data_IF_494771145368
#
_entry.id   IF_494771145368
#
_cell.length_a   1.000
_cell.length_b   1.000
_cell.length_c   1.000
_cell.angle_alpha   90.00
_cell.angle_beta   90.00
_cell.angle_gamma   90.00
#
_symmetry.space_group_name_H-M   'P 1'
#
loop_
_entity.id
_entity.type
_entity.pdbx_description
1 polymer ?
#
# COMPACT_ATOMS: atom_id res chain seq x y z
N UNK A 1 -2.59 4.43 -2.84
CA UNK A 1 -3.48 4.47 -1.47
C UNK A 1 -4.71 2.80 -1.37
N UNK A 2 -4.44 2.87 -0.10
CA UNK A 2 -5.07 1.36 0.23
C UNK A 2 -6.47 1.78 0.97
N UNK A 3 -7.50 1.65 0.23
CA UNK A 3 -9.00 1.61 1.19
C UNK A 3 -9.78 0.47 1.90
N UNK A 4 -9.94 0.15 2.88
CA UNK A 4 -10.40 -0.69 3.65
C UNK A 4 -12.00 -0.45 4.13
N UNK A 5 -12.90 -1.89 3.49
CA UNK A 5 -13.60 -2.83 3.82
C UNK A 5 -14.00 -3.65 4.09
N UNK A 6 -15.17 -3.75 5.11
CA UNK A 6 -15.56 -4.73 5.83
C UNK A 6 -16.31 -5.88 4.94
N UNK A 7 -15.87 -6.81 4.29
CA UNK A 7 -16.86 -7.44 3.53
C UNK A 7 -17.77 -8.80 4.50
N UNK A 8 -19.19 -8.45 4.31
CA UNK A 8 -19.70 -8.89 5.31
C UNK A 8 -20.31 -10.67 4.95
N UNK A 9 -19.66 -11.06 3.84
CA UNK A 9 -20.38 -11.96 3.24
C UNK A 9 -18.96 -13.28 3.48
N UNK A 10 -18.09 -12.72 4.11
CA UNK A 10 -16.90 -13.38 3.97
C UNK A 10 -16.26 -13.27 5.72
N UNK A 11 -16.50 -12.57 5.97
CA UNK A 11 -15.97 -11.98 7.71
C UNK A 11 -14.90 -11.48 7.68
N UNK A 12 -14.32 -10.88 6.40
CA UNK A 12 -12.88 -10.37 6.40
C UNK A 12 -13.17 -9.26 6.04
N UNK A 13 -12.06 -8.53 6.47
CA UNK A 13 -11.66 -7.02 5.60
C UNK A 13 -10.95 -7.18 4.26
N UNK A 14 -11.13 -6.22 3.30
CA UNK A 14 -10.66 -6.53 1.94
C UNK A 14 -10.07 -5.26 1.80
N UNK A 15 -9.09 -5.31 0.99
CA UNK A 15 -8.11 -3.90 0.85
C UNK A 15 -8.17 -3.85 -0.78
N UNK A 16 -8.63 -2.65 -0.80
CA UNK A 16 -8.44 -2.21 -1.94
C UNK A 16 -7.48 -1.48 -2.69
N UNK A 17 -6.06 -1.59 -3.51
CA UNK A 17 -4.68 -1.47 -3.97
C UNK A 17 -4.64 0.04 -5.37
N UNK A 18 -4.73 1.28 -5.20
CA UNK A 18 -4.60 1.88 -5.86
C UNK A 18 -3.62 2.57 -6.56
N UNK A 19 -2.99 2.90 -7.44
CA UNK A 19 -1.91 4.02 -7.64
C UNK A 19 -2.22 5.53 -8.10
N UNK A 20 -2.12 6.47 -7.23
CA UNK A 20 -2.07 7.78 -8.14
C UNK A 20 -0.87 8.51 -8.88
N UNK A 21 -0.73 8.25 -9.89
CA UNK A 21 0.49 9.62 -10.84
C UNK A 21 0.15 10.81 -11.21
N UNK A 22 1.00 11.80 -11.77
CA UNK A 22 0.94 12.48 -12.48
C UNK A 22 0.94 12.22 -13.79
N UNK A 23 0.00 12.01 -14.73
CA UNK A 23 -0.17 12.02 -16.34
C UNK A 23 0.57 13.40 -17.10
N UNK A 24 1.36 13.78 -17.64
CA UNK A 24 2.15 14.64 -18.02
C UNK A 24 1.49 14.27 -19.89
N UNK A 25 0.88 13.43 -20.07
CA UNK A 25 -0.11 13.41 -21.43
C UNK A 25 -1.45 14.47 -21.19
N UNK A 26 -1.62 13.70 -20.31
CA UNK A 26 -3.52 14.43 -20.22
C UNK A 26 -2.92 15.35 -19.07
N UNK A 27 -2.07 16.20 -18.59
CA UNK A 27 -1.83 17.34 -17.30
C UNK A 27 -2.62 16.96 -16.51
N UNK A 28 -3.18 15.46 -16.05
CA UNK A 28 -3.94 15.44 -14.97
C UNK A 28 -3.22 14.22 -13.93
N UNK A 29 -3.53 14.09 -12.29
CA UNK A 29 -3.57 12.58 -11.67
C UNK A 29 -4.58 11.64 -12.31
N UNK A 30 -4.10 10.55 -12.64
CA UNK A 30 -4.75 9.43 -13.02
C UNK A 30 -4.70 8.14 -11.79
N UNK A 31 -5.67 8.24 -11.36
CA UNK A 31 -5.98 6.57 -10.89
C UNK A 31 -5.85 5.68 -11.36
N UNK A 32 -5.06 4.64 -10.86
CA UNK A 32 -5.30 3.39 -11.64
C UNK A 32 -5.42 2.43 -10.39
N UNK A 33 -6.83 1.39 -10.68
CA UNK A 33 -6.58 0.59 -9.70
C UNK A 33 -5.89 -0.97 -10.27
N UNK A 34 -5.58 -1.67 -9.08
CA UNK A 34 -4.57 -2.85 -9.46
C UNK A 34 -5.09 -3.87 -8.75
N UNK A 35 -5.61 -4.27 -7.61
CA UNK A 35 -6.23 -5.15 -6.79
C UNK A 35 -6.69 -4.62 -6.22
N UNK A 36 -7.81 -5.70 -5.21
CA UNK A 36 -8.08 -6.49 -4.02
C UNK A 36 -7.64 -7.67 -3.15
N UNK A 37 -7.59 -7.25 -2.30
CA UNK A 37 -7.15 -7.99 -1.06
C UNK A 37 -7.75 -8.60 -0.04
N UNK A 38 -8.16 -10.16 0.33
CA UNK A 38 -8.70 -9.91 1.34
C UNK A 38 -7.59 -10.60 2.80
N UNK A 39 -7.97 -9.72 3.87
CA UNK A 39 -6.97 -10.17 5.17
C UNK A 39 -7.77 -10.30 6.21
N UNK A 40 -6.97 -10.83 7.11
CA UNK A 40 -7.90 -11.70 8.13
C UNK A 40 -8.40 -10.01 9.07
N UNK A 41 -7.28 -9.35 9.52
CA UNK A 41 -7.35 -7.97 10.39
C UNK A 41 -7.03 -6.74 9.81
N UNK A 42 -7.53 -5.62 9.81
CA UNK A 42 -6.94 -4.37 9.19
C UNK A 42 -5.91 -3.91 9.89
N UNK A 43 -4.39 -4.49 10.39
CA UNK A 43 -3.19 -4.26 11.30
C UNK A 43 -2.15 -3.85 10.26
N UNK A 44 -1.31 -3.08 10.44
CA UNK A 44 -0.01 -2.73 9.95
C UNK A 44 1.10 -3.81 9.29
N UNK A 45 0.84 -5.37 10.41
CA UNK A 45 1.72 -6.12 9.71
C UNK A 45 0.75 -6.94 8.38
N UNK A 46 -0.47 -7.00 8.49
CA UNK A 46 -1.10 -7.75 7.27
C UNK A 46 -1.33 -6.87 6.13
N UNK A 47 -1.25 -5.33 6.46
CA UNK A 47 -1.28 -4.35 5.12
C UNK A 47 0.26 -4.53 5.15
N UNK A 48 1.09 -4.53 5.24
CA UNK A 48 3.09 -4.87 5.07
C UNK A 48 3.14 -5.54 3.77
N UNK A 49 2.76 -6.73 3.92
CA UNK A 49 2.92 -7.61 3.20
C UNK A 49 2.32 -7.49 1.50
N UNK A 50 1.13 -7.59 1.51
CA UNK A 50 0.05 -6.36 0.63
C UNK A 50 0.71 -5.73 -0.35
N UNK A 51 1.15 -4.02 0.49
CA UNK A 51 1.59 -3.72 -0.17
C UNK A 51 3.32 -3.52 -0.54
N UNK A 52 4.31 -4.48 -0.21
CA UNK A 52 5.40 -5.02 -0.92
C UNK A 52 5.05 -5.66 -2.28
N UNK A 53 3.98 -6.29 -2.13
CA UNK A 53 3.84 -7.24 -3.25
C UNK A 53 2.86 -6.33 -3.96
N UNK A 54 2.44 -5.40 -4.12
CA UNK A 54 1.81 -4.00 -5.02
C UNK A 54 2.82 -3.43 -5.18
N UNK A 55 3.85 -3.33 -4.81
CA UNK A 55 5.09 -2.28 -5.18
C UNK A 55 5.90 -3.45 -5.89
N UNK A 56 6.33 -3.94 -5.72
CA UNK A 56 7.00 -5.31 -6.56
C UNK A 56 6.14 -5.78 -8.05
N UNK A 57 4.95 -6.11 -7.98
CA UNK A 57 3.84 -6.29 -9.08
C UNK A 57 4.20 -5.13 -9.91
N UNK A 58 4.03 -3.46 -9.77
CA UNK A 58 4.23 -2.70 -10.97
C UNK A 58 5.55 -2.44 -11.21
N UNK A 59 6.57 -3.30 -10.33
CA UNK A 59 8.13 -2.37 -10.52
C UNK A 59 8.00 -1.19 -9.95
N UNK A 60 7.69 -0.66 -9.12
CA UNK A 60 7.62 0.80 -8.63
C UNK A 60 8.91 0.99 -7.81
N UNK A 61 9.69 1.85 -7.96
CA UNK A 61 11.03 2.00 -7.43
C UNK A 61 10.28 2.87 -6.17
N UNK A 62 10.93 2.25 -5.21
CA UNK A 62 10.92 2.71 -3.86
C UNK A 62 11.27 4.52 -3.58
N UNK A 63 11.93 4.93 -4.20
CA UNK A 63 12.48 6.45 -4.72
C UNK A 63 11.07 7.41 -4.96
N UNK A 64 10.27 6.32 -5.57
CA UNK A 64 8.89 7.30 -6.70
C UNK A 64 8.20 6.73 -5.78
N UNK A 65 7.61 6.30 -4.69
CA UNK A 65 6.46 6.10 -3.57
C UNK A 65 6.39 8.02 -2.90
N UNK A 66 5.76 8.43 -3.27
CA UNK A 66 5.27 10.07 -2.67
C UNK A 66 4.99 9.84 -1.69
N UNK A 67 3.78 9.00 -1.80
CA UNK A 67 2.77 9.42 -0.61
C UNK A 67 1.99 7.47 -0.46
N UNK A 68 1.41 7.10 0.63
CA UNK A 68 1.13 6.26 1.13
C UNK A 68 -0.24 6.87 1.57
N UNK A 69 -1.55 6.35 1.80
CA UNK A 69 -2.72 6.60 2.51
C UNK A 69 -3.66 5.62 2.85
N UNK A 70 -4.17 5.59 3.90
CA UNK A 70 -5.26 4.69 4.09
C UNK A 70 -6.20 5.16 5.62
N UNK A 71 -7.04 4.38 5.24
CA UNK A 71 -7.97 4.93 6.87
C UNK A 71 -7.63 4.37 8.12
N UNK A 72 -7.56 5.55 9.40
CA UNK A 72 -7.17 5.38 10.51
C UNK A 72 -5.60 5.85 10.54
N UNK A 73 -5.36 6.98 11.66
CA UNK A 73 -4.35 7.50 11.69
C UNK A 73 -3.44 6.12 12.43
N UNK A 74 -3.86 5.15 13.17
CA UNK A 74 -2.74 4.79 14.20
C UNK A 74 -2.05 3.66 13.24
N UNK A 75 -2.62 2.92 12.70
CA UNK A 75 -2.32 1.99 11.19
C UNK A 75 -1.40 2.38 10.84
N UNK A 76 -1.66 3.85 10.21
CA UNK A 76 -0.65 4.18 8.79
C UNK A 76 0.72 4.59 9.68
N UNK A 77 0.63 5.02 11.25
CA UNK A 77 1.99 5.69 11.87
C UNK A 77 3.04 3.99 11.77
N UNK A 78 1.87 3.05 12.06
CA UNK A 78 2.65 1.72 12.19
C UNK A 78 3.17 1.25 10.61
N UNK A 79 2.60 1.26 10.08
CA UNK A 79 2.95 0.69 8.86
C UNK A 79 4.07 1.78 8.30
N UNK A 80 4.23 3.01 8.04
CA UNK A 80 5.74 4.02 7.51
C UNK A 80 6.48 3.21 8.36
N UNK A 81 6.55 2.66 10.14
CA UNK A 81 7.66 2.30 10.52
C UNK A 81 7.77 1.04 10.40
N UNK A 82 7.20 0.42 10.01
CA UNK A 82 7.74 -1.19 9.50
C UNK A 82 8.10 -0.99 8.41
N UNK A 83 7.83 -0.16 7.42
CA UNK A 83 8.29 -0.03 5.76
C UNK A 83 9.71 0.65 6.15
N UNK A 84 9.46 1.70 6.82
CA UNK A 84 11.62 2.09 7.36
C UNK A 84 12.02 0.90 7.84
N UNK A 85 11.36 0.46 8.53
CA UNK A 85 12.36 -0.86 9.05
C UNK A 85 12.80 -2.09 8.15
N UNK A 86 11.88 -2.34 7.51
CA UNK A 86 11.85 -3.45 6.17
C UNK A 86 13.03 -3.06 5.75
N UNK A 87 12.58 -1.51 4.77
CA UNK A 87 13.78 -1.41 4.20
C UNK A 87 15.28 -1.03 4.68
N UNK A 88 15.54 -0.83 5.63
CA UNK A 88 16.54 -0.06 6.43
C UNK A 88 17.47 -0.68 6.63
N UNK A 89 16.74 -2.76 6.62
CA UNK A 89 18.26 -3.45 6.55
C UNK A 89 18.61 -3.85 5.12
N UNK A 90 17.88 -3.63 3.92
CA UNK A 90 18.47 -3.59 3.02
C UNK A 90 20.05 -3.05 2.08
N UNK A 91 19.80 -2.05 2.89
CA UNK A 91 20.63 -0.92 2.91
C UNK A 91 22.28 -1.53 3.11
N UNK A 92 22.45 -2.17 3.93
CA UNK A 92 23.59 -2.74 4.74
C UNK A 92 24.26 -3.56 4.22
N UNK A 93 24.23 -3.84 3.15
CA UNK A 93 24.67 -4.56 2.07
C UNK A 93 24.93 -4.11 0.67
N UNK A 94 25.21 -3.44 0.72
CA UNK A 94 25.60 -3.02 -1.02
C UNK A 94 26.61 -1.76 -0.68
#
# INVERSE_FOLDING_TARGET
MLDESHNESLQKKQVDDHVRLWDNGSNCVVSHYLTSEFIGHGKAEDLLPVLIKCVDDIGLNKSNLLQLSMDGPTVNWKLVRLLNSNFGDSDKHR
#
